data_IF_778015245485
#
_entry.id   IF_778015245485
#
_cell.length_a   1.000
_cell.length_b   1.000
_cell.length_c   1.000
_cell.angle_alpha   90.00
_cell.angle_beta   90.00
_cell.angle_gamma   90.00
#
_symmetry.space_group_name_H-M   'P 1'
#
loop_
_entity.id
_entity.type
_entity.pdbx_description
1 polymer ?
2 non-polymer ?
3 water ?
#
# COMPACT_ATOMS: atom_id res chain seq x y z
N UNK A 5 -2.94 22.28 13.35
CA UNK A 5 -3.96 23.35 13.14
C UNK A 5 -5.06 22.93 12.16
N UNK A 6 -5.00 21.68 11.68
CA UNK A 6 -5.88 21.21 10.61
C UNK A 6 -6.63 19.93 11.01
N UNK A 7 -7.72 19.66 10.29
CA UNK A 7 -8.70 18.57 10.58
C UNK A 7 -8.31 17.20 10.01
N UNK A 8 -8.16 16.23 10.91
CA UNK A 8 -7.80 14.88 10.55
C UNK A 8 -8.99 13.91 10.49
N UNK A 9 -10.07 14.26 11.20
CA UNK A 9 -11.20 13.37 11.30
C UNK A 9 -12.41 14.20 11.65
N UNK A 10 -13.50 13.96 10.94
CA UNK A 10 -14.74 14.64 11.32
C UNK A 10 -15.95 13.77 11.15
N UNK A 11 -16.90 13.98 12.05
CA UNK A 11 -18.10 13.16 12.04
C UNK A 11 -19.32 14.02 11.77
N UNK A 12 -20.14 13.57 10.81
CA UNK A 12 -21.40 14.27 10.45
C UNK A 12 -22.51 13.84 11.37
N UNK A 13 -23.62 14.59 11.34
CA UNK A 13 -24.81 14.31 12.13
C UNK A 13 -25.34 12.90 11.88
N UNK A 14 -25.26 12.47 10.62
CA UNK A 14 -25.70 11.11 10.23
C UNK A 14 -24.74 9.99 10.62
N UNK A 15 -23.60 10.37 11.21
CA UNK A 15 -22.70 9.39 11.80
C UNK A 15 -21.52 9.04 10.91
N UNK A 16 -21.60 9.46 9.65
CA UNK A 16 -20.51 9.22 8.72
C UNK A 16 -19.27 10.00 9.15
N UNK A 17 -18.13 9.34 8.97
CA UNK A 17 -16.82 9.95 9.20
C UNK A 17 -16.15 10.34 7.88
N UNK A 18 -15.43 11.47 7.89
CA UNK A 18 -14.45 11.74 6.85
C UNK A 18 -13.11 11.87 7.55
N UNK A 19 -12.15 11.04 7.13
CA UNK A 19 -10.88 10.94 7.81
C UNK A 19 -9.74 11.09 6.83
N UNK A 20 -8.64 11.62 7.33
CA UNK A 20 -7.44 11.75 6.49
C UNK A 20 -6.66 10.44 6.48
N UNK A 21 -5.99 10.12 5.35
CA UNK A 21 -5.21 8.88 5.20
C UNK A 21 -4.07 8.79 6.22
N UNK A 22 -3.62 9.93 6.72
CA UNK A 22 -2.48 9.87 7.67
C UNK A 22 -2.90 9.73 9.11
N UNK A 23 -4.20 9.58 9.38
CA UNK A 23 -4.63 9.27 10.75
C UNK A 23 -4.05 7.89 11.17
N UNK A 24 -3.52 7.76 12.40
CA UNK A 24 -3.06 6.43 12.82
C UNK A 24 -4.25 5.41 12.79
N UNK A 25 -3.91 4.16 12.46
CA UNK A 25 -4.89 3.05 12.40
C UNK A 25 -5.52 2.82 13.77
N UNK A 26 -4.77 3.08 14.86
CA UNK A 26 -5.34 2.95 16.21
C UNK A 26 -6.39 4.05 16.41
N UNK A 27 -6.06 5.29 16.01
CA UNK A 27 -7.07 6.36 16.20
C UNK A 27 -8.33 6.11 15.37
N UNK A 28 -8.14 5.71 14.12
CA UNK A 28 -9.29 5.33 13.27
C UNK A 28 -10.13 4.25 13.93
N UNK A 29 -9.48 3.19 14.41
CA UNK A 29 -10.15 2.08 15.13
C UNK A 29 -10.97 2.59 16.32
N UNK A 30 -10.39 3.49 17.11
CA UNK A 30 -11.03 4.01 18.30
C UNK A 30 -12.29 4.79 17.91
N UNK A 31 -12.17 5.67 16.92
CA UNK A 31 -13.28 6.52 16.49
C UNK A 31 -14.39 5.72 15.81
N UNK A 32 -14.02 4.67 15.09
CA UNK A 32 -14.97 3.85 14.35
C UNK A 32 -15.51 2.70 15.18
N UNK A 33 -14.98 2.56 16.39
CA UNK A 33 -15.40 1.54 17.37
C UNK A 33 -15.29 0.15 16.77
N UNK A 34 -14.15 -0.08 16.15
CA UNK A 34 -13.86 -1.37 15.59
C UNK A 34 -12.36 -1.53 15.47
N UNK A 35 -11.86 -2.62 16.04
CA UNK A 35 -10.43 -2.90 16.01
C UNK A 35 -9.95 -3.30 14.62
N UNK A 36 -9.24 -2.37 13.98
CA UNK A 36 -8.64 -2.59 12.66
C UNK A 36 -7.15 -2.93 12.73
N UNK A 37 -6.62 -3.03 13.94
CA UNK A 37 -5.16 -3.10 14.13
C UNK A 37 -4.57 -4.49 13.84
N UNK A 38 -3.54 -4.51 12.98
CA UNK A 38 -2.73 -5.70 12.60
C UNK A 38 -1.85 -6.18 13.75
N UNK A 39 -1.93 -7.47 14.07
CA UNK A 39 -1.02 -8.08 15.07
C UNK A 39 0.47 -7.89 14.72
N UNK A 40 0.81 -8.02 13.43
CA UNK A 40 2.21 -7.99 12.95
C UNK A 40 2.70 -6.60 12.47
N UNK A 41 1.89 -5.56 12.69
CA UNK A 41 2.28 -4.16 12.40
C UNK A 41 2.65 -3.85 10.94
N UNK A 42 1.95 -4.47 9.99
CA UNK A 42 2.23 -4.21 8.58
C UNK A 42 1.75 -2.84 8.10
N UNK A 43 0.83 -2.25 8.85
CA UNK A 43 0.36 -0.93 8.49
C UNK A 43 0.17 -0.11 9.77
N UNK A 44 0.24 1.21 9.58
CA UNK A 44 0.28 2.09 10.73
C UNK A 44 -0.76 3.23 10.64
N UNK A 45 -1.16 3.54 9.40
CA UNK A 45 -2.13 4.65 9.20
C UNK A 45 -3.36 4.11 8.49
N UNK A 46 -4.42 4.90 8.45
CA UNK A 46 -5.64 4.43 7.77
C UNK A 46 -5.29 4.26 6.29
N UNK A 47 -4.55 5.23 5.73
CA UNK A 47 -4.18 5.13 4.27
C UNK A 47 -3.36 3.85 4.05
N UNK A 48 -2.38 3.56 4.95
CA UNK A 48 -1.58 2.33 4.81
C UNK A 48 -2.43 1.07 4.91
N UNK A 49 -3.34 1.08 5.88
CA UNK A 49 -4.31 0.00 6.00
C UNK A 49 -5.10 -0.23 4.72
N UNK A 50 -5.62 0.83 4.11
CA UNK A 50 -6.41 0.65 2.88
C UNK A 50 -5.54 0.20 1.71
N UNK A 51 -4.34 0.76 1.59
CA UNK A 51 -3.42 0.31 0.53
C UNK A 51 -3.13 -1.17 0.70
N UNK A 52 -3.02 -1.60 1.96
CA UNK A 52 -2.79 -3.04 2.24
C UNK A 52 -4.03 -3.89 1.86
N UNK A 53 -5.22 -3.38 2.20
CA UNK A 53 -6.50 -3.99 1.85
C UNK A 53 -6.67 -4.12 0.34
N UNK A 54 -6.43 -3.03 -0.40
CA UNK A 54 -6.59 -3.10 -1.85
C UNK A 54 -5.45 -3.87 -2.54
N UNK A 55 -4.20 -3.71 -2.06
CA UNK A 55 -2.98 -4.21 -2.71
C UNK A 55 -2.57 -3.46 -3.98
N UNK A 56 -3.18 -2.27 -4.16
CA UNK A 56 -2.81 -1.35 -5.24
C UNK A 56 -3.28 0.04 -4.76
N UNK A 57 -2.96 1.04 -5.58
CA UNK A 57 -3.39 2.40 -5.30
C UNK A 57 -4.80 2.64 -5.88
N UNK A 58 -5.83 2.74 -5.01
CA UNK A 58 -7.20 2.75 -5.54
C UNK A 58 -7.53 4.09 -6.14
N UNK A 59 -8.63 4.09 -6.91
CA UNK A 59 -9.29 5.30 -7.36
C UNK A 59 -10.37 5.79 -6.38
N UNK A 60 -10.69 7.07 -6.45
CA UNK A 60 -11.99 7.53 -5.89
C UNK A 60 -13.24 6.65 -6.18
N UNK A 61 -13.99 6.40 -5.13
CA UNK A 61 -15.22 5.62 -5.24
C UNK A 61 -15.06 4.17 -4.85
N UNK A 62 -13.82 3.66 -4.91
CA UNK A 62 -13.60 2.27 -4.55
C UNK A 62 -13.83 2.15 -3.06
N UNK A 63 -14.25 0.96 -2.65
CA UNK A 63 -14.66 0.77 -1.30
C UNK A 63 -14.21 -0.58 -0.83
N UNK A 64 -14.00 -0.67 0.47
CA UNK A 64 -13.76 -1.93 1.13
C UNK A 64 -14.75 -2.03 2.27
N UNK A 65 -15.32 -3.21 2.45
CA UNK A 65 -16.15 -3.45 3.60
C UNK A 65 -15.42 -4.39 4.55
N UNK A 66 -15.33 -3.99 5.82
CA UNK A 66 -14.68 -4.80 6.84
C UNK A 66 -15.59 -4.84 8.06
N UNK A 67 -16.08 -6.03 8.38
CA UNK A 67 -16.91 -6.23 9.59
C UNK A 67 -18.06 -5.21 9.73
N UNK A 68 -18.70 -4.89 8.60
CA UNK A 68 -19.84 -3.96 8.59
C UNK A 68 -19.45 -2.48 8.57
N UNK A 69 -18.22 -2.17 8.18
CA UNK A 69 -17.80 -0.78 7.93
C UNK A 69 -17.47 -0.63 6.44
N UNK A 70 -17.99 0.42 5.81
CA UNK A 70 -17.69 0.72 4.42
C UNK A 70 -16.71 1.88 4.42
N UNK A 71 -15.56 1.66 3.78
CA UNK A 71 -14.52 2.70 3.64
C UNK A 71 -14.51 3.10 2.15
N UNK A 72 -14.87 4.35 1.88
CA UNK A 72 -14.88 4.86 0.50
C UNK A 72 -13.73 5.83 0.24
N UNK A 73 -12.98 5.56 -0.81
CA UNK A 73 -11.90 6.47 -1.13
C UNK A 73 -12.51 7.71 -1.73
N UNK A 74 -12.19 8.86 -1.13
CA UNK A 74 -12.63 10.18 -1.61
C UNK A 74 -11.54 10.85 -2.45
N UNK A 75 -10.29 10.82 -2.00
CA UNK A 75 -9.18 11.39 -2.77
C UNK A 75 -7.89 10.60 -2.51
N UNK A 76 -6.96 10.64 -3.47
CA UNK A 76 -5.65 10.03 -3.28
C UNK A 76 -4.60 11.02 -3.79
N UNK A 77 -3.48 11.07 -3.08
CA UNK A 77 -2.41 11.94 -3.51
C UNK A 77 -1.14 11.15 -3.77
N UNK A 78 -0.04 11.88 -3.95
CA UNK A 78 1.16 11.25 -4.43
C UNK A 78 1.80 10.33 -3.38
N UNK A 79 1.53 10.60 -2.12
CA UNK A 79 2.23 9.92 -1.00
C UNK A 79 1.35 9.01 -0.18
N UNK A 80 0.03 9.17 -0.31
CA UNK A 80 -0.90 8.35 0.49
C UNK A 80 -2.30 8.53 -0.05
N UNK A 81 -3.19 7.66 0.42
CA UNK A 81 -4.62 7.92 0.30
C UNK A 81 -4.88 9.25 1.02
N UNK A 82 -5.79 10.03 0.49
CA UNK A 82 -6.16 11.37 0.98
C UNK A 82 -7.36 11.20 1.88
N UNK A 83 -8.50 11.70 1.43
CA UNK A 83 -9.72 11.68 2.23
C UNK A 83 -10.44 10.33 2.09
N UNK A 84 -10.90 9.77 3.22
CA UNK A 84 -11.70 8.51 3.26
C UNK A 84 -13.06 8.78 3.96
N UNK A 85 -14.15 8.39 3.32
CA UNK A 85 -15.47 8.39 3.93
C UNK A 85 -15.71 7.02 4.57
N UNK A 86 -16.25 7.00 5.79
CA UNK A 86 -16.50 5.73 6.46
C UNK A 86 -17.91 5.75 7.02
N UNK A 87 -18.68 4.71 6.68
CA UNK A 87 -20.00 4.59 7.29
C UNK A 87 -20.31 3.11 7.51
N UNK A 88 -21.27 2.81 8.39
CA UNK A 88 -21.57 1.41 8.69
C UNK A 88 -22.46 0.79 7.63
N UNK A 89 -22.31 -0.52 7.44
CA UNK A 89 -23.21 -1.37 6.63
C UNK A 89 -22.76 -1.52 5.19
N UNK B 5 2.45 -10.94 -23.41
CA UNK B 5 3.11 -10.08 -24.45
C UNK B 5 4.06 -9.02 -23.86
N UNK B 6 3.52 -8.10 -23.06
CA UNK B 6 4.35 -7.07 -22.44
C UNK B 6 5.31 -7.71 -21.42
N UNK B 7 6.48 -7.11 -21.26
CA UNK B 7 7.53 -7.68 -20.41
C UNK B 7 7.32 -7.37 -18.92
N UNK B 8 7.25 -8.41 -18.11
CA UNK B 8 7.05 -8.26 -16.66
C UNK B 8 8.34 -8.28 -15.85
N UNK B 9 9.39 -8.90 -16.38
CA UNK B 9 10.65 -8.98 -15.66
C UNK B 9 11.79 -9.12 -16.68
N UNK B 10 12.89 -8.45 -16.39
CA UNK B 10 14.10 -8.44 -17.25
C UNK B 10 15.31 -8.54 -16.35
N UNK B 11 16.28 -9.40 -16.73
CA UNK B 11 17.56 -9.35 -16.01
C UNK B 11 18.70 -8.88 -16.89
N UNK B 12 19.55 -8.04 -16.30
CA UNK B 12 20.82 -7.54 -16.86
C UNK B 12 22.02 -8.51 -16.61
N UNK B 13 23.16 -8.25 -17.29
CA UNK B 13 24.32 -9.14 -17.12
C UNK B 13 24.89 -9.06 -15.69
N UNK B 14 24.72 -7.90 -15.06
CA UNK B 14 25.27 -7.65 -13.72
C UNK B 14 24.35 -8.19 -12.63
N UNK B 15 23.29 -8.87 -13.06
CA UNK B 15 22.42 -9.59 -12.15
C UNK B 15 21.24 -8.79 -11.67
N UNK B 16 21.20 -7.49 -11.95
CA UNK B 16 20.00 -6.72 -11.49
C UNK B 16 18.73 -6.92 -12.34
N UNK B 17 17.61 -6.99 -11.63
CA UNK B 17 16.32 -7.20 -12.25
C UNK B 17 15.54 -5.91 -12.41
N UNK B 18 14.81 -5.77 -13.51
CA UNK B 18 13.82 -4.69 -13.66
C UNK B 18 12.46 -5.37 -13.78
N UNK B 19 11.56 -5.05 -12.85
CA UNK B 19 10.29 -5.77 -12.75
C UNK B 19 9.13 -4.82 -12.72
N UNK B 20 8.02 -5.26 -13.30
CA UNK B 20 6.80 -4.45 -13.20
C UNK B 20 6.17 -4.58 -11.82
N UNK B 21 5.57 -3.50 -11.29
CA UNK B 21 4.93 -3.58 -9.98
C UNK B 21 3.78 -4.58 -9.91
N UNK B 22 3.16 -4.86 -11.06
CA UNK B 22 2.06 -5.84 -11.12
C UNK B 22 2.50 -7.30 -11.09
N UNK B 23 3.81 -7.50 -11.20
CA UNK B 23 4.34 -8.84 -11.16
C UNK B 23 3.96 -9.51 -9.84
N UNK B 24 3.63 -10.80 -9.89
CA UNK B 24 3.21 -11.44 -8.65
C UNK B 24 4.42 -11.57 -7.70
N UNK B 25 4.15 -11.48 -6.39
CA UNK B 25 5.20 -11.68 -5.38
C UNK B 25 5.74 -13.12 -5.48
N UNK B 26 4.91 -14.06 -5.97
CA UNK B 26 5.39 -15.42 -6.22
C UNK B 26 6.47 -15.47 -7.28
N UNK B 27 6.21 -14.84 -8.43
CA UNK B 27 7.16 -14.79 -9.52
C UNK B 27 8.42 -14.06 -9.05
N UNK B 28 8.24 -12.93 -8.38
CA UNK B 28 9.38 -12.13 -7.88
C UNK B 28 10.24 -12.97 -6.94
N UNK B 29 9.59 -13.70 -6.04
CA UNK B 29 10.26 -14.55 -5.07
C UNK B 29 11.07 -15.62 -5.79
N UNK B 30 10.45 -16.27 -6.77
CA UNK B 30 11.09 -17.28 -7.59
C UNK B 30 12.31 -16.73 -8.36
N UNK B 31 12.13 -15.58 -9.02
CA UNK B 31 13.18 -14.99 -9.84
C UNK B 31 14.36 -14.52 -8.98
N UNK B 32 14.06 -13.95 -7.82
CA UNK B 32 15.07 -13.39 -6.89
C UNK B 32 15.67 -14.45 -5.97
N UNK B 33 15.09 -15.64 -6.01
CA UNK B 33 15.46 -16.75 -5.17
C UNK B 33 15.45 -16.36 -3.69
N UNK B 34 14.44 -15.59 -3.31
CA UNK B 34 14.26 -15.11 -1.95
C UNK B 34 12.80 -15.27 -1.56
N UNK B 35 12.57 -15.93 -0.43
CA UNK B 35 11.22 -16.11 0.05
C UNK B 35 10.60 -14.82 0.60
N UNK B 36 10.08 -13.99 -0.31
CA UNK B 36 9.28 -12.82 0.01
C UNK B 36 7.87 -13.39 0.18
N UNK B 37 7.59 -14.53 -0.47
CA UNK B 37 6.30 -15.24 -0.31
C UNK B 37 5.97 -15.43 1.19
N UNK B 40 5.03 -12.05 2.14
CA UNK B 40 3.83 -11.25 1.85
C UNK B 40 2.55 -12.12 1.96
N UNK B 41 1.34 -11.55 1.85
CA UNK B 41 0.16 -12.39 1.52
C UNK B 41 0.44 -13.03 0.12
N UNK B 42 0.28 -14.36 -0.06
CA UNK B 42 0.93 -15.01 -1.22
C UNK B 42 0.42 -14.60 -2.61
N UNK B 43 -0.85 -14.21 -2.73
CA UNK B 43 -1.29 -13.74 -4.04
C UNK B 43 -0.95 -12.25 -4.22
N UNK B 44 -0.15 -11.70 -3.30
CA UNK B 44 0.28 -10.31 -3.36
C UNK B 44 1.06 -10.00 -4.64
N UNK B 45 1.12 -8.71 -4.98
CA UNK B 45 2.06 -8.31 -6.06
C UNK B 45 3.31 -7.66 -5.47
N UNK B 46 4.35 -7.53 -6.27
CA UNK B 46 5.54 -6.75 -5.84
C UNK B 46 5.20 -5.31 -5.45
N UNK B 47 4.37 -4.64 -6.24
CA UNK B 47 4.03 -3.24 -5.93
C UNK B 47 3.28 -3.15 -4.60
N UNK B 48 2.34 -4.07 -4.38
CA UNK B 48 1.56 -4.06 -3.13
C UNK B 48 2.48 -4.29 -1.95
N UNK B 49 3.40 -5.21 -2.12
CA UNK B 49 4.39 -5.52 -1.08
C UNK B 49 5.19 -4.26 -0.73
N UNK B 50 5.68 -3.56 -1.76
CA UNK B 50 6.54 -2.41 -1.53
C UNK B 50 5.76 -1.25 -0.89
N UNK B 51 4.48 -1.11 -1.23
CA UNK B 51 3.66 -0.06 -0.55
C UNK B 51 3.67 -0.24 0.96
N UNK B 52 3.47 -1.48 1.43
CA UNK B 52 3.47 -1.65 2.88
C UNK B 52 4.89 -1.70 3.53
N UNK B 53 5.91 -2.06 2.73
CA UNK B 53 7.26 -1.93 3.22
C UNK B 53 7.63 -0.48 3.48
N UNK B 54 7.36 0.40 2.50
CA UNK B 54 7.61 1.83 2.74
C UNK B 54 6.69 2.46 3.77
N UNK B 55 5.43 2.04 3.79
CA UNK B 55 4.44 2.68 4.66
C UNK B 55 3.85 3.99 4.13
N UNK B 56 4.09 4.22 2.82
CA UNK B 56 3.50 5.32 2.07
C UNK B 56 3.75 5.02 0.60
N UNK B 57 3.16 5.88 -0.26
CA UNK B 57 3.36 5.64 -1.71
C UNK B 57 4.71 6.30 -2.07
N UNK B 58 5.74 5.54 -2.44
CA UNK B 58 7.12 6.10 -2.57
C UNK B 58 7.29 6.84 -3.89
N UNK B 59 8.45 7.50 -4.04
CA UNK B 59 8.73 8.31 -5.19
C UNK B 59 9.87 7.70 -5.97
N UNK B 60 9.94 8.05 -7.25
CA UNK B 60 11.02 7.60 -8.11
C UNK B 60 12.38 7.83 -7.45
N UNK B 61 13.19 6.78 -7.46
CA UNK B 61 14.53 6.88 -6.91
C UNK B 61 14.66 6.44 -5.46
N UNK B 62 13.53 6.31 -4.75
CA UNK B 62 13.61 5.76 -3.38
C UNK B 62 13.97 4.28 -3.44
N UNK B 63 14.71 3.85 -2.42
CA UNK B 63 15.03 2.43 -2.31
C UNK B 63 14.77 1.98 -0.87
N UNK B 64 14.63 0.67 -0.75
CA UNK B 64 14.43 0.03 0.53
C UNK B 64 15.13 -1.31 0.49
N UNK B 65 15.72 -1.68 1.62
CA UNK B 65 16.43 -2.95 1.71
C UNK B 65 15.66 -3.89 2.63
N UNK B 66 15.30 -5.05 2.11
CA UNK B 66 14.55 -6.03 2.87
C UNK B 66 15.16 -7.40 2.62
N UNK B 67 15.64 -8.05 3.68
CA UNK B 67 16.25 -9.38 3.60
C UNK B 67 17.37 -9.51 2.56
N UNK B 68 18.33 -8.60 2.57
CA UNK B 68 19.48 -8.70 1.67
C UNK B 68 19.20 -8.37 0.21
N UNK B 69 18.07 -7.73 -0.06
CA UNK B 69 17.73 -7.25 -1.39
C UNK B 69 17.40 -5.78 -1.35
N UNK B 70 17.90 -5.05 -2.34
CA UNK B 70 17.62 -3.62 -2.48
C UNK B 70 16.59 -3.42 -3.59
N UNK B 71 15.45 -2.81 -3.26
CA UNK B 71 14.41 -2.54 -4.25
C UNK B 71 14.40 -1.06 -4.47
N UNK B 72 14.63 -0.67 -5.72
CA UNK B 72 14.62 0.73 -6.08
C UNK B 72 13.38 1.03 -6.94
N UNK B 73 12.66 2.07 -6.53
CA UNK B 73 11.51 2.51 -7.30
C UNK B 73 11.98 3.26 -8.54
N UNK B 74 11.68 2.73 -9.72
CA UNK B 74 12.02 3.49 -10.94
C UNK B 74 10.90 4.43 -11.36
N UNK B 75 9.65 3.96 -11.27
CA UNK B 75 8.51 4.83 -11.59
C UNK B 75 7.30 4.40 -10.79
N UNK B 76 6.34 5.31 -10.70
CA UNK B 76 5.12 5.04 -9.97
C UNK B 76 4.01 5.66 -10.80
N UNK B 77 2.92 4.94 -10.96
CA UNK B 77 1.78 5.58 -11.66
C UNK B 77 0.54 5.68 -10.78
N UNK B 78 -0.61 6.02 -11.38
CA UNK B 78 -1.81 6.24 -10.61
C UNK B 78 -2.33 5.04 -9.82
N UNK B 79 -1.98 3.85 -10.30
CA UNK B 79 -2.56 2.60 -9.84
C UNK B 79 -1.64 1.71 -9.01
N UNK B 80 -0.33 1.81 -9.22
CA UNK B 80 0.61 0.95 -8.55
C UNK B 80 2.01 1.48 -8.79
N UNK B 81 2.96 0.97 -8.01
CA UNK B 81 4.35 1.14 -8.36
C UNK B 81 4.51 0.61 -9.77
N UNK B 82 5.29 1.36 -10.55
CA UNK B 82 5.53 1.09 -11.97
C UNK B 82 6.64 0.07 -12.14
N UNK B 83 7.85 0.54 -12.38
CA UNK B 83 8.99 -0.34 -12.55
C UNK B 83 9.84 -0.32 -11.30
N UNK B 84 10.39 -1.47 -10.94
CA UNK B 84 11.23 -1.64 -9.76
C UNK B 84 12.56 -2.28 -10.19
N UNK B 85 13.68 -1.80 -9.64
CA UNK B 85 15.03 -2.32 -9.93
C UNK B 85 15.52 -3.03 -8.67
N UNK B 86 15.88 -4.30 -8.79
CA UNK B 86 16.20 -5.10 -7.61
C UNK B 86 17.60 -5.66 -7.74
N UNK B 87 18.43 -5.46 -6.71
CA UNK B 87 19.71 -6.17 -6.64
C UNK B 87 20.11 -6.56 -5.21
N UNK B 88 21.09 -7.46 -5.10
CA UNK B 88 21.44 -8.07 -3.82
C UNK B 88 22.32 -7.22 -2.93
N UNK B 89 22.12 -7.42 -1.62
CA UNK B 89 23.06 -7.11 -0.51
C UNK B 89 22.76 -5.82 0.25
X LIG C 1 -16.38 7.00 19.14
X LIG C 1 -16.72 7.56 18.07
X LIG C 1 -15.21 6.64 19.44
X LIG C 1 -17.46 6.74 20.15
#
# INVERSE_FOLDING_TARGET
>A
SNAEEKVVAEQQADGTWLMDGWISIRKASNLLEHDLVDEAERYSTLGGYLLWQFGYIPAAGEQITVDGLIFEIVSVNKHNIGKVRVHRTQ
>B
SNAEEKVVAEQQADGTWLMDGWISIRKASNLLEHDLVDEAERYSTLGGYLLWQFGYIPAAGEQITVDGLIFEIVSVNKHNIGKVRVHRTQ
>C hetero
1 ACY C O OXT CH3
#
